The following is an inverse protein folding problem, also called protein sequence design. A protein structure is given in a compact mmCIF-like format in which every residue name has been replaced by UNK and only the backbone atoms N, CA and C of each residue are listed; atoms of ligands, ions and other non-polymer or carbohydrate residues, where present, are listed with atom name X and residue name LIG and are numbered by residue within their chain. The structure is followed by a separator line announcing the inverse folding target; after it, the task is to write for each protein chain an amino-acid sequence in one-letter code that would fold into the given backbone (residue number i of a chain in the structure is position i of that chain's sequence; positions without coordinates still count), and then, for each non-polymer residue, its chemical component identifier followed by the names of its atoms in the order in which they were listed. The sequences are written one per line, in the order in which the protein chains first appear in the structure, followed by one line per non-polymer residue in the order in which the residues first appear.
data_IF_937116935824
#
_entry.id   IF_937116935824
#
_cell.length_a   1.000
_cell.length_b   1.000
_cell.length_c   1.000
_cell.angle_alpha   90.00
_cell.angle_beta   90.00
_cell.angle_gamma   90.00
#
_symmetry.space_group_name_H-M   'P 1'
#
loop_
_entity.id
_entity.type
_entity.pdbx_description
1 polymer ?
#
# COMPACT_ATOMS: atom_id res chain seq x y z
N UNK A 1 27.57 -20.20 20.70
CA UNK A 1 25.80 -20.41 21.74
C UNK A 1 25.16 -19.02 21.68
N UNK A 2 26.34 -18.06 22.32
CA UNK A 2 25.77 -16.57 21.96
C UNK A 2 25.19 -15.92 21.05
N UNK A 3 25.71 -16.17 20.05
CA UNK A 3 25.13 -15.39 18.64
C UNK A 3 23.90 -16.24 18.26
N UNK A 4 23.54 -17.66 18.59
CA UNK A 4 22.78 -18.33 18.10
C UNK A 4 21.48 -17.71 19.25
N UNK A 5 21.71 -17.16 20.60
CA UNK A 5 20.79 -16.53 21.26
C UNK A 5 20.51 -15.12 20.64
N UNK A 6 21.33 -14.60 20.24
CA UNK A 6 21.10 -13.00 19.79
C UNK A 6 19.88 -13.33 18.22
N UNK A 7 20.69 -14.27 17.19
CA UNK A 7 19.26 -14.17 16.54
C UNK A 7 18.13 -14.81 16.83
N UNK A 8 17.75 -15.62 17.61
CA UNK A 8 16.42 -16.33 18.22
C UNK A 8 15.74 -15.09 18.38
N UNK A 9 16.37 -14.44 19.67
CA UNK A 9 15.42 -13.24 20.52
C UNK A 9 15.64 -12.38 19.42
N UNK A 10 16.26 -12.07 18.29
CA UNK A 10 16.10 -10.76 17.70
C UNK A 10 14.87 -11.20 16.54
N UNK A 11 14.91 -12.51 16.22
CA UNK A 11 14.03 -13.15 15.12
C UNK A 11 12.31 -13.04 15.88
N UNK A 12 12.15 -12.98 17.03
CA UNK A 12 11.46 -13.24 17.91
C UNK A 12 10.95 -11.85 17.96
N UNK A 13 11.38 -10.96 18.58
CA UNK A 13 11.36 -9.06 18.24
C UNK A 13 10.62 -8.57 17.08
N UNK A 14 10.73 -9.53 16.03
CA UNK A 14 10.34 -8.89 14.84
C UNK A 14 8.70 -9.46 14.68
N UNK A 15 9.17 -10.81 14.91
CA UNK A 15 7.32 -11.53 14.95
C UNK A 15 6.50 -11.22 15.67
N UNK A 16 7.11 -11.16 17.07
CA UNK A 16 6.01 -10.28 17.67
C UNK A 16 5.39 -8.70 17.44
N UNK A 17 6.29 -8.00 17.03
CA UNK A 17 5.98 -6.68 16.23
C UNK A 17 5.47 -6.61 14.87
N UNK A 18 5.44 -7.50 14.53
CA UNK A 18 5.06 -7.98 12.99
C UNK A 18 5.48 -7.73 11.41
N UNK A 19 5.83 -6.21 12.08
CA UNK A 19 6.32 -5.34 11.08
C UNK A 19 7.39 -4.21 11.78
N UNK A 20 8.48 -3.85 11.57
CA UNK A 20 9.60 -2.73 11.99
C UNK A 20 10.50 -1.97 10.82
N UNK A 21 10.67 -1.02 10.86
CA UNK A 21 11.41 -0.52 10.27
C UNK A 21 13.17 -0.87 10.39
N UNK A 22 13.96 -0.67 9.31
CA UNK A 22 15.60 -1.48 9.36
C UNK A 22 16.12 -0.43 10.65
N UNK A 23 15.97 0.76 10.85
CA UNK A 23 16.13 1.58 12.30
C UNK A 23 16.29 0.78 13.53
N UNK A 24 14.42 0.24 13.45
CA UNK A 24 14.26 -0.54 14.83
C UNK A 24 14.68 -1.84 15.10
N UNK A 25 14.62 -2.57 13.75
CA UNK A 25 15.38 -4.05 13.76
C UNK A 25 17.01 -4.03 14.00
N UNK A 26 17.65 -2.79 13.63
CA UNK A 26 18.95 -2.88 14.60
C UNK A 26 19.21 -2.00 15.99
N UNK A 27 18.46 -0.94 16.05
CA UNK A 27 18.17 -0.49 17.49
C UNK A 27 17.65 -1.99 18.51
N UNK A 28 17.04 -3.29 18.17
CA UNK A 28 16.57 -3.95 18.59
C UNK A 28 17.98 -5.11 19.13
N UNK A 29 18.37 -5.20 17.47
CA UNK A 29 19.52 -6.55 17.77
C UNK A 29 21.19 -5.48 18.57
N UNK A 30 20.77 -4.25 18.76
CA UNK A 30 22.43 -3.89 19.34
C UNK A 30 21.76 -3.71 20.69
N UNK A 31 20.44 -4.12 21.51
CA UNK A 31 20.20 -3.87 22.54
C UNK A 31 20.29 -5.50 23.27
N UNK A 32 20.03 -6.29 22.43
CA UNK A 32 20.43 -7.83 22.65
C UNK A 32 21.55 -8.15 23.12
N UNK A 33 22.25 -7.44 21.76
CA UNK A 33 23.84 -7.98 21.82
C UNK A 33 24.64 -7.26 23.19
N UNK A 34 24.03 -5.46 23.74
CA UNK A 34 24.27 -5.72 24.60
C UNK A 34 24.17 -6.45 25.89
N UNK A 35 23.05 -6.93 25.82
CA UNK A 35 22.46 -7.71 27.14
C UNK A 35 22.99 -9.13 27.32
N UNK A 36 23.77 -9.62 25.82
CA UNK A 36 24.17 -11.32 25.55
C UNK A 36 25.88 -10.46 25.86
N UNK A 37 27.07 -9.49 25.81
CA UNK A 37 27.56 -9.01 25.94
C UNK A 37 28.47 -9.12 24.67
N UNK A 38 28.30 -9.18 23.15
CA UNK A 38 28.98 -9.45 22.28
C UNK A 38 28.74 -7.92 21.44
N UNK A 39 29.66 -8.24 20.07
CA UNK A 39 28.99 -6.91 19.24
C UNK A 39 28.30 -7.44 18.56
N UNK A 40 28.28 -5.82 18.16
CA UNK A 40 26.65 -6.12 17.08
C UNK A 40 26.80 -5.63 15.45
N UNK A 41 28.15 -5.57 15.02
CA UNK A 41 28.66 -5.19 13.32
C UNK A 41 28.17 -6.42 12.73
N UNK A 42 28.06 -7.68 13.37
CA UNK A 42 27.46 -8.97 12.64
C UNK A 42 25.81 -8.93 12.13
N UNK A 43 24.96 -7.77 12.22
CA UNK A 43 23.42 -7.62 12.12
C UNK A 43 23.29 -7.67 10.53
N UNK A 44 24.31 -8.11 9.60
CA UNK A 44 24.31 -7.95 8.30
C UNK A 44 24.41 -9.52 7.84
N UNK A 45 24.98 -10.43 8.52
CA UNK A 45 25.61 -11.70 8.37
C UNK A 45 24.71 -12.67 9.14
N UNK A 46 23.86 -12.06 10.45
CA UNK A 46 23.01 -12.70 10.94
C UNK A 46 21.46 -12.41 10.26
N UNK A 47 21.25 -11.39 9.60
CA UNK A 47 19.71 -10.97 9.00
C UNK A 47 20.00 -12.11 7.44
N UNK A 48 21.14 -12.36 7.03
CA UNK A 48 21.51 -12.93 6.04
C UNK A 48 21.54 -14.48 6.02
N UNK A 49 21.67 -15.15 7.48
CA UNK A 49 22.02 -16.01 7.71
C UNK A 49 20.35 -17.09 8.34
N UNK A 50 19.62 -15.89 9.14
CA UNK A 50 18.53 -15.81 9.54
C UNK A 50 17.19 -16.04 8.04
N UNK A 51 17.39 -15.22 6.98
CA UNK A 51 16.50 -15.42 5.64
C UNK A 51 16.79 -16.99 5.34
N UNK A 52 18.05 -17.21 5.30
CA UNK A 52 18.67 -19.11 4.84
C UNK A 52 17.88 -20.03 5.73
N UNK A 53 17.73 -19.42 6.97
CA UNK A 53 17.28 -20.70 7.70
C UNK A 53 15.72 -20.52 7.84
N UNK A 54 14.85 -19.58 7.44
CA UNK A 54 13.22 -19.41 7.66
C UNK A 54 12.91 -19.82 6.17
N UNK A 55 13.57 -19.75 5.27
CA UNK A 55 13.23 -20.29 3.85
C UNK A 55 13.47 -21.86 3.83
N UNK A 56 13.79 -22.00 4.63
CA UNK A 56 13.45 -24.26 4.61
C UNK A 56 11.94 -24.30 5.37
N UNK A 57 11.59 -23.26 6.21
CA UNK A 57 10.48 -23.28 6.81
C UNK A 57 9.25 -23.03 5.57
N UNK A 58 9.61 -22.42 4.54
CA UNK A 58 9.03 -21.65 3.49
C UNK A 58 8.28 -20.34 4.04
N UNK A 59 9.39 -19.53 5.14
CA UNK A 59 9.28 -18.24 5.56
C UNK A 59 10.37 -17.54 4.93
N UNK A 60 10.14 -16.09 4.52
CA UNK A 60 10.93 -14.89 4.00
C UNK A 60 11.15 -14.47 5.34
N UNK A 61 12.24 -13.20 5.47
CA UNK A 61 12.78 -12.40 5.96
C UNK A 61 12.76 -11.38 5.54
N UNK A 62 11.68 -10.44 4.67
CA UNK A 62 11.89 -9.44 3.70
C UNK A 62 12.12 -7.74 4.19
N UNK A 63 13.01 -7.00 3.28
CA UNK A 63 12.87 -5.77 3.59
C UNK A 63 12.30 -5.25 1.96
N UNK A 64 11.30 -4.34 2.78
CA UNK A 64 10.48 -3.22 1.39
C UNK A 64 10.50 -1.58 1.98
N UNK A 65 10.25 -1.03 1.09
CA UNK A 65 10.31 0.27 0.68
C UNK A 65 8.94 0.54 1.30
N UNK A 66 8.54 1.09 1.97
CA UNK A 66 6.96 1.89 2.38
C UNK A 66 6.80 2.92 1.41
N UNK A 67 5.51 2.91 0.55
CA UNK A 67 5.37 3.54 -0.63
C UNK A 67 5.39 5.28 -0.64
N UNK A 68 4.86 5.73 0.95
CA UNK A 68 3.94 6.79 1.50
C UNK A 68 5.25 7.42 1.70
N UNK A 69 5.92 7.18 2.79
CA UNK A 69 7.65 7.62 3.81
C UNK A 69 8.55 7.16 2.65
N UNK A 70 9.23 6.09 1.89
CA UNK A 70 9.99 5.51 1.80
C UNK A 70 10.78 4.96 2.96
N UNK A 71 10.36 4.40 4.12
CA UNK A 71 11.59 3.69 4.88
C UNK A 71 11.64 2.46 4.53
N UNK A 72 12.39 1.79 4.60
CA UNK A 72 12.85 0.33 5.11
C UNK A 72 12.19 0.02 5.68
N UNK A 73 10.97 -0.86 5.93
CA UNK A 73 10.43 -1.79 6.58
C UNK A 73 11.19 -2.97 6.68
N UNK A 74 11.23 -4.10 7.65
CA UNK A 74 11.64 -5.52 8.11
C UNK A 74 9.98 -6.39 8.12
N UNK A 75 10.46 -7.27 7.91
CA UNK A 75 9.37 -8.45 8.32
C UNK A 75 9.14 -9.84 8.14
N UNK A 76 8.68 -10.68 8.65
CA UNK A 76 8.86 -12.11 8.87
C UNK A 76 7.61 -12.43 7.92
N UNK A 77 7.47 -12.40 6.35
CA UNK A 77 6.74 -13.34 5.57
C UNK A 77 6.31 -14.50 5.01
N UNK A 78 5.22 -15.07 4.65
CA UNK A 78 4.46 -16.42 4.35
C UNK A 78 5.25 -16.69 2.72
N UNK A 79 6.50 -17.28 2.66
CA UNK A 79 6.93 -17.13 1.29
C UNK A 79 5.72 -18.40 0.50
N UNK A 80 4.39 -19.25 0.52
CA UNK A 80 3.48 -19.55 -0.13
C UNK A 80 2.71 -18.55 -0.37
N UNK A 81 2.18 -19.13 -1.68
CA UNK A 81 0.78 -18.36 -2.63
C UNK A 81 -0.15 -18.33 -1.77
N UNK A 82 -0.74 -18.89 -1.42
CA UNK A 82 -1.84 -19.43 -0.03
C UNK A 82 -1.55 -18.16 1.44
N UNK A 83 -1.26 -17.10 0.84
CA UNK A 83 -0.74 -16.08 2.36
C UNK A 83 -1.94 -15.33 2.52
N UNK A 84 -2.78 -15.62 1.71
CA UNK A 84 -4.76 -15.30 2.55
C UNK A 84 -4.71 -16.10 3.83
N UNK A 85 -4.46 -17.04 3.83
CA UNK A 85 -4.45 -17.74 5.17
C UNK A 85 -3.77 -17.08 6.30
N UNK A 86 -2.43 -16.27 6.31
CA UNK A 86 -2.18 -15.88 7.43
C UNK A 86 -3.22 -14.77 7.95
N UNK A 87 -4.12 -13.82 7.06
CA UNK A 87 -4.86 -13.15 7.78
C UNK A 87 -6.04 -13.40 8.14
N UNK A 88 -6.56 -14.96 7.52
CA UNK A 88 -7.42 -15.68 8.34
C UNK A 88 -7.19 -16.06 9.90
N UNK A 89 -6.38 -16.46 10.53
CA UNK A 89 -6.15 -16.78 11.74
C UNK A 89 -6.70 -15.78 12.78
N UNK A 90 -7.96 -15.63 13.06
CA UNK A 90 -9.34 -14.88 13.92
C UNK A 90 -10.12 -14.68 13.29
N UNK A 91 -10.56 -14.56 11.63
CA UNK A 91 -11.70 -13.89 11.14
C UNK A 91 -12.46 -15.63 10.99
N UNK A 92 -13.90 -15.69 10.60
CA UNK A 92 -14.56 -16.37 10.60
C UNK A 92 -14.61 -16.59 8.79
N UNK A 93 -15.03 -17.77 8.05
CA UNK A 93 -15.26 -17.20 6.97
C UNK A 93 -15.89 -16.41 5.58
N UNK A 94 -16.96 -15.88 6.44
CA UNK A 94 -17.49 -14.78 5.59
C UNK A 94 -16.73 -13.80 5.88
N UNK A 95 -16.32 -13.03 6.84
CA UNK A 95 -15.60 -12.46 6.80
C UNK A 95 -13.81 -12.29 5.70
N UNK A 96 -13.29 -13.63 6.39
CA UNK A 96 -12.52 -13.50 4.97
C UNK A 96 -12.73 -13.61 3.60
N UNK A 97 -13.96 -13.96 3.29
CA UNK A 97 -14.43 -13.65 1.78
C UNK A 97 -14.86 -12.11 1.43
N UNK A 98 -15.47 -11.18 2.06
CA UNK A 98 -15.27 -9.94 2.47
C UNK A 98 -13.67 -8.87 2.44
N UNK A 99 -12.66 -9.91 3.22
CA UNK A 99 -11.49 -9.35 3.15
C UNK A 99 -10.81 -9.72 1.60
N UNK A 100 -10.91 -11.09 1.49
CA UNK A 100 -10.67 -11.05 -0.03
C UNK A 100 -11.19 -10.36 -1.36
N UNK A 101 -12.26 -9.88 -1.11
CA UNK A 101 -13.37 -8.70 -1.79
C UNK A 101 -12.90 -7.65 -1.87
N UNK A 102 -12.18 -7.05 -0.67
CA UNK A 102 -11.91 -5.63 -0.35
C UNK A 102 -10.15 -5.42 -0.93
N UNK A 103 -9.76 -6.57 -0.94
CA UNK A 103 -8.27 -6.41 -1.48
C UNK A 103 -8.42 -6.27 -3.25
N UNK A 104 -9.18 -7.18 -3.32
CA UNK A 104 -9.57 -7.42 -5.06
C UNK A 104 -9.82 -6.00 -5.95
N UNK A 105 -11.12 -5.17 -4.84
CA UNK A 105 -11.62 -4.50 -5.39
C UNK A 105 -10.75 -3.15 -5.13
N UNK A 106 -9.89 -3.05 -4.22
CA UNK A 106 -8.51 -1.89 -4.05
C UNK A 106 -7.69 -2.52 -5.25
N UNK A 107 -6.93 -3.58 -5.56
CA UNK A 107 -6.24 -3.97 -6.34
C UNK A 107 -6.78 -3.86 -7.82
N UNK A 108 -8.04 -4.39 -8.27
CA UNK A 108 -8.26 -3.78 -9.59
C UNK A 108 -8.77 -2.61 -9.91
N UNK A 109 -8.79 -1.85 -8.90
CA UNK A 109 -9.37 -0.36 -9.09
C UNK A 109 -9.29 0.53 -10.19
N UNK A 110 -10.19 0.96 -10.65
CA UNK A 110 -10.04 1.37 -12.16
C UNK A 110 -8.91 2.79 -11.93
N UNK A 111 -8.68 2.55 -13.56
CA UNK A 111 -6.94 3.75 -14.03
C UNK A 111 -5.99 3.79 -12.88
N UNK A 112 -5.69 2.42 -12.27
CA UNK A 112 -4.68 2.08 -11.86
C UNK A 112 -4.73 2.86 -9.89
N UNK A 113 -6.40 2.92 -10.02
CA UNK A 113 -6.43 3.80 -8.38
C UNK A 113 -5.75 3.41 -7.19
N UNK A 114 -5.65 2.29 -7.36
CA UNK A 114 -4.75 1.30 -5.93
C UNK A 114 -5.80 1.74 -4.65
N UNK A 115 -6.72 1.76 -4.81
CA UNK A 115 -8.03 1.98 -3.43
C UNK A 115 -9.05 2.06 -4.04
N UNK A 116 -10.29 2.26 -2.74
CA UNK A 116 -11.98 2.19 -2.91
C UNK A 116 -11.83 3.65 -1.71
N UNK A 117 -12.78 3.99 -2.40
CA UNK A 117 -14.05 5.09 -1.06
C UNK A 117 -14.56 4.21 0.02
N UNK A 118 -14.62 5.05 1.41
CA UNK A 118 -15.30 4.27 2.59
C UNK A 118 -16.45 3.64 1.85
N UNK A 119 -17.41 4.71 1.24
CA UNK A 119 -18.91 3.93 0.67
C UNK A 119 -18.99 2.91 -0.31
N UNK A 120 -17.60 2.28 -0.96
CA UNK A 120 -17.88 1.46 -2.23
C UNK A 120 -17.37 0.50 -1.52
N UNK A 121 -16.13 0.30 -0.38
CA UNK A 121 -15.84 -0.47 0.56
C UNK A 121 -17.01 -1.18 1.63
N UNK A 122 -18.05 -0.72 1.84
CA UNK A 122 -19.45 -1.03 2.96
C UNK A 122 -20.15 -1.60 1.26
N UNK A 123 -20.15 -0.87 0.45
CA UNK A 123 -21.45 -1.51 -0.39
C UNK A 123 -20.88 -2.84 -1.01
N UNK A 124 -19.73 -3.21 -0.94
CA UNK A 124 -19.46 -4.91 -1.16
C UNK A 124 -20.20 -5.83 -0.89
N UNK A 125 -20.72 -6.22 -1.50
CA UNK A 125 -21.64 -7.39 -1.06
C UNK A 125 -20.98 -9.07 -1.14
N UNK A 126 -19.67 -9.64 -1.27
CA UNK A 126 -18.63 -10.24 -1.70
C UNK A 126 -19.42 -11.59 -1.40
N UNK A 127 -20.26 -11.53 -0.44
CA UNK A 127 -20.91 -13.35 0.02
C UNK A 127 -22.49 -12.88 0.09
N UNK A 128 -23.51 -13.46 -1.43
CA UNK A 128 -24.91 -13.33 -1.27
C UNK A 128 -25.45 -14.44 -0.74
N UNK A 129 -24.64 -15.37 0.24
CA UNK A 129 -25.01 -16.48 0.79
C UNK A 129 -25.16 -16.17 2.22
N UNK A 130 -24.37 -15.29 2.77
CA UNK A 130 -23.61 -15.24 4.19
C UNK A 130 -23.06 -13.96 4.46
N UNK A 131 -23.83 -12.76 3.99
CA UNK A 131 -23.89 -11.72 3.67
C UNK A 131 -23.86 -10.93 5.50
N UNK A 132 -22.64 -10.43 5.77
CA UNK A 132 -22.30 -9.74 7.20
C UNK A 132 -22.44 -8.05 7.23
N UNK A 133 -22.91 -8.31 8.08
CA UNK A 133 -23.38 -7.13 8.31
C UNK A 133 -22.86 -5.47 8.16
N UNK A 134 -23.37 -4.21 8.18
CA UNK A 134 -22.42 -3.24 7.30
C UNK A 134 -21.72 -2.46 8.92
N UNK A 135 -22.13 -2.95 10.15
CA UNK A 135 -21.34 -2.66 11.22
C UNK A 135 -20.40 -3.47 11.54
N UNK A 136 -20.00 -4.92 11.29
CA UNK A 136 -19.15 -5.92 11.11
C UNK A 136 -17.94 -5.53 9.95
N UNK A 137 -18.60 -4.98 9.09
CA UNK A 137 -17.42 -4.50 7.91
C UNK A 137 -16.98 -3.34 8.32
N UNK A 138 -17.43 -2.71 8.68
CA UNK A 138 -16.67 -1.09 9.59
C UNK A 138 -15.59 -1.41 10.65
N UNK A 139 -16.22 -2.61 11.42
CA UNK A 139 -15.15 -2.81 12.36
C UNK A 139 -14.05 -3.83 11.82
N UNK A 140 -14.30 -4.61 10.83
CA UNK A 140 -13.32 -5.32 10.20
C UNK A 140 -11.97 -4.79 9.21
N UNK A 141 -12.75 -3.75 8.62
CA UNK A 141 -11.95 -2.09 8.23
C UNK A 141 -11.05 -1.36 9.20
N UNK A 142 -11.26 -1.37 9.97
CA UNK A 142 -10.79 -0.68 11.12
C UNK A 142 -9.84 -1.31 11.77
N UNK A 143 -9.91 -3.10 11.87
CA UNK A 143 -9.30 -3.74 12.45
C UNK A 143 -7.68 -4.04 11.64
N UNK A 144 -8.45 -4.47 9.92
CA UNK A 144 -7.28 -4.37 9.23
C UNK A 144 -6.32 -2.93 9.11
N UNK A 145 -7.05 -1.57 9.45
CA UNK A 145 -6.02 -1.01 9.24
C UNK A 145 -5.20 -0.55 10.56
N UNK A 146 -5.57 -0.97 12.15
CA UNK A 146 -5.32 -1.30 13.09
C UNK A 146 -3.54 -1.92 12.97
N UNK A 147 -3.62 -3.12 12.00
CA UNK A 147 -2.46 -4.17 12.11
C UNK A 147 -1.91 -3.79 10.66
N UNK A 148 -1.91 -3.15 9.54
CA UNK A 148 -1.06 -2.22 8.30
C UNK A 148 -1.47 -3.39 7.27
N UNK A 149 -2.91 -4.03 7.36
CA UNK A 149 -2.95 -4.52 6.12
C UNK A 149 -3.84 -3.96 4.83
N UNK A 150 -4.65 -2.38 5.35
CA UNK A 150 -4.63 -1.43 4.80
C UNK A 150 -4.71 -0.32 5.49
N UNK A 151 -4.41 0.92 4.66
CA UNK A 151 -4.34 2.34 5.34
C UNK A 151 -5.76 2.88 4.82
N UNK A 152 -5.77 4.24 5.76
CA UNK A 152 -6.92 5.10 5.08
C UNK A 152 -6.77 6.33 5.12
N UNK A 153 -6.73 7.17 4.14
CA UNK A 153 -6.27 8.40 3.74
C UNK A 153 -7.23 9.41 4.42
N UNK A 154 -6.84 10.80 4.10
CA UNK A 154 -7.50 11.57 4.70
C UNK A 154 -8.75 12.26 4.22
N UNK A 155 -9.11 11.77 2.76
CA UNK A 155 -10.25 11.61 2.13
C UNK A 155 -10.95 10.37 1.81
N UNK A 156 -10.76 9.27 3.03
CA UNK A 156 -11.29 8.63 3.32
C UNK A 156 -11.77 6.87 2.49
N UNK A 157 -10.77 6.94 1.60
CA UNK A 157 -10.30 5.96 0.79
C UNK A 157 -9.23 4.97 1.26
N UNK A 158 -9.61 3.94 1.36
CA UNK A 158 -8.69 2.85 1.77
C UNK A 158 -7.68 2.36 0.53
N UNK A 159 -6.86 1.63 0.96
CA UNK A 159 -5.17 1.46 -0.24
C UNK A 159 -4.94 0.22 0.54
N UNK A 160 -3.80 -0.33 0.02
CA UNK A 160 -3.16 -1.33 0.76
C UNK A 160 -1.64 -1.14 1.68
N UNK A 161 -1.93 -1.61 2.96
CA UNK A 161 -0.74 -1.56 3.66
C UNK A 161 0.35 -1.98 3.30
N UNK A 162 1.78 -1.56 3.72
CA UNK A 162 3.04 -2.25 3.39
C UNK A 162 2.89 -3.43 4.13
N UNK A 163 2.57 -3.76 5.04
CA UNK A 163 2.66 -5.33 5.26
C UNK A 163 2.01 -5.76 4.67
N UNK A 164 0.57 -5.67 3.92
CA UNK A 164 -0.02 -6.35 2.79
C UNK A 164 1.03 -6.63 1.93
N UNK A 165 1.02 -5.55 1.43
CA UNK A 165 2.07 -5.00 -0.01
C UNK A 165 3.19 -6.42 0.19
N UNK A 166 3.80 -6.30 1.72
CA UNK A 166 4.94 -8.09 1.71
C UNK A 166 4.60 -9.06 1.83
N UNK A 167 2.98 -9.23 2.71
CA UNK A 167 3.17 -10.32 3.07
C UNK A 167 1.92 -11.02 1.60
N UNK A 168 1.44 -10.36 1.00
CA UNK A 168 0.50 -11.12 0.17
C UNK A 168 1.26 -10.79 -2.07
N UNK A 169 2.40 -10.60 -1.62
CA UNK A 169 3.01 -10.09 -2.60
C UNK A 169 3.03 -11.13 -4.13
N UNK A 170 3.58 -12.44 -3.60
CA UNK A 170 3.27 -13.74 -4.52
C UNK A 170 1.89 -13.88 -4.95
N UNK A 171 0.92 -13.45 -4.09
CA UNK A 171 -0.80 -13.91 -4.26
C UNK A 171 -1.16 -12.61 -5.22
N UNK A 172 -0.53 -11.28 -4.90
CA UNK A 172 -1.29 -10.24 -5.69
C UNK A 172 -0.58 -10.36 -7.23
N UNK A 173 0.85 -10.74 -7.31
CA UNK A 173 1.06 -11.03 -8.58
C UNK A 173 1.09 -12.58 -9.37
N UNK A 174 0.26 -13.36 -8.91
CA UNK A 174 -0.02 -14.60 -9.77
C UNK A 174 -1.92 -14.32 -10.03
N UNK A 175 -2.41 -13.94 -8.93
CA UNK A 175 -4.19 -13.87 -8.95
C UNK A 175 -4.53 -12.84 -9.74
N UNK A 176 -3.63 -10.89 -10.08
CA UNK A 176 -3.64 -9.92 -10.73
C UNK A 176 -2.44 -9.43 -11.42
N UNK A 177 -2.29 -10.23 -12.51
CA UNK A 177 -1.04 -10.22 -12.97
C UNK A 177 -1.16 -8.91 -13.81
N UNK A 178 -2.56 -8.54 -14.54
CA UNK A 178 -2.37 -7.52 -15.27
C UNK A 178 -2.29 -5.95 -14.37
N UNK A 179 -2.94 -6.05 -12.91
CA UNK A 179 -2.26 -5.17 -12.35
C UNK A 179 -0.93 -5.24 -11.65
N UNK A 180 -0.38 -6.50 -11.80
CA UNK A 180 1.18 -6.38 -11.25
C UNK A 180 1.63 -5.50 -11.34
N UNK A 181 2.01 -4.57 -11.32
CA UNK A 181 2.90 -2.94 -11.87
C UNK A 181 4.10 -3.25 -11.05
N UNK A 182 5.00 -2.97 -11.59
CA UNK A 182 6.62 -2.98 -11.20
C UNK A 182 7.32 -1.73 -11.45
N UNK A 183 7.84 -1.38 -10.51
CA UNK A 183 8.81 -0.39 -10.22
C UNK A 183 10.16 -0.08 -11.42
N UNK A 184 9.96 0.74 -12.36
CA UNK A 184 11.21 0.45 -12.83
C UNK A 184 12.70 0.78 -12.55
N UNK A 185 12.43 1.00 -11.43
CA UNK A 185 14.01 1.32 -10.57
C UNK A 185 14.32 -0.27 -9.99
N UNK A 186 13.27 -0.56 -8.75
CA UNK A 186 13.99 -1.72 -8.01
C UNK A 186 13.28 -2.49 -8.43
N UNK A 187 12.44 -2.56 -9.39
CA UNK A 187 11.24 -4.00 -9.50
C UNK A 187 10.64 -4.49 -8.51
N UNK A 188 10.53 -4.05 -7.36
CA UNK A 188 9.12 -3.98 -6.54
C UNK A 188 7.89 -3.38 -7.13
N UNK A 189 7.37 -4.24 -6.71
CA UNK A 189 5.33 -4.25 -7.10
C UNK A 189 5.26 -2.72 -6.39
N UNK A 190 4.15 -2.12 -7.58
CA UNK A 190 3.93 -0.39 -7.24
C UNK A 190 2.67 -0.43 -7.12
N UNK A 191 1.99 0.43 -5.85
CA UNK A 191 0.58 0.71 -6.14
C UNK A 191 0.37 2.15 -6.04
N UNK A 192 1.49 2.84 -5.66
CA UNK A 192 1.65 4.48 -6.18
C UNK A 192 2.81 4.96 -6.32
N UNK A 193 2.83 6.18 -7.02
CA UNK A 193 4.06 6.31 -7.04
C UNK A 193 3.67 7.67 -8.96
N UNK A 194 4.49 7.83 -9.66
CA UNK A 194 4.23 8.28 -10.65
C UNK A 194 5.16 7.44 -12.14
N UNK A 195 4.05 7.54 -13.24
CA UNK A 195 4.01 7.38 -14.22
C UNK A 195 4.16 8.25 -15.53
N UNK A 196 5.07 7.87 -16.57
CA UNK A 196 5.26 8.39 -17.79
C UNK A 196 3.75 9.68 -18.56
N UNK A 197 3.72 10.13 -18.35
CA UNK A 197 2.65 11.08 -19.56
C UNK A 197 2.60 10.37 -21.17
N UNK A 198 3.70 9.88 -21.50
CA UNK A 198 4.10 9.78 -22.77
C UNK A 198 3.15 8.65 -23.26
N UNK A 199 2.12 8.99 -23.18
CA UNK A 199 1.19 8.13 -24.41
C UNK A 199 1.19 8.99 -25.53
N UNK A 200 1.43 8.00 -27.32
CA UNK A 200 1.99 8.38 -28.13
C UNK A 200 1.32 7.50 -28.75
N UNK A 201 0.19 7.51 -30.59
CA UNK A 201 -0.23 6.63 -31.12
C UNK A 201 0.94 5.53 -31.77
N UNK A 202 2.36 6.22 -31.61
CA UNK A 202 3.59 5.51 -32.20
C UNK A 202 4.05 4.87 -30.44
N UNK A 203 3.81 5.21 -29.75
CA UNK A 203 4.45 4.83 -28.55
C UNK A 203 3.98 5.01 -27.36
N UNK A 204 3.58 4.07 -26.26
CA UNK A 204 2.71 3.97 -24.84
C UNK A 204 4.01 3.51 -23.97
N UNK A 205 4.00 4.74 -23.04
CA UNK A 205 5.43 4.61 -21.94
C UNK A 205 4.92 3.74 -20.93
N UNK A 206 5.31 2.81 -20.48
CA UNK A 206 4.92 2.03 -19.51
C UNK A 206 5.92 2.05 -17.80
N UNK A 207 6.88 3.42 -18.32
CA UNK A 207 7.45 3.36 -16.81
C UNK A 207 6.88 3.95 -16.05
N UNK A 208 6.98 3.28 -14.42
CA UNK A 208 6.19 3.44 -13.67
C UNK A 208 7.35 3.88 -12.38
N UNK A 209 7.43 4.64 -11.17
CA UNK A 209 8.26 4.65 -10.63
C UNK A 209 7.64 4.92 -9.03
N UNK A 210 8.18 4.57 -8.12
CA UNK A 210 7.43 4.71 -6.55
C UNK A 210 8.84 6.74 -6.19
N UNK A 211 7.57 7.19 -5.70
CA UNK A 211 8.07 8.50 -5.59
C UNK A 211 9.44 8.64 -4.89
N UNK A 212 9.67 7.73 -3.79
CA UNK A 212 10.78 7.63 -3.03
C UNK A 212 12.26 6.89 -4.70
N UNK A 213 11.62 6.46 -5.65
CA UNK A 213 12.06 6.29 -6.84
C UNK A 213 12.85 7.18 -7.66
N UNK A 214 11.77 8.08 -7.81
CA UNK A 214 12.37 9.10 -9.07
C UNK A 214 13.32 9.63 -8.99
N UNK A 215 13.82 10.11 -7.40
CA UNK A 215 15.58 10.84 -7.76
C UNK A 215 16.50 9.33 -8.10
N UNK A 216 16.34 8.31 -8.24
CA UNK A 216 16.85 7.85 -9.02
C UNK A 216 16.78 7.49 -10.36
N UNK A 217 15.54 7.48 -10.64
CA UNK A 217 15.73 7.54 -11.96
C UNK A 217 16.33 8.90 -12.85
N UNK A 218 15.88 10.05 -12.54
CA UNK A 218 16.94 11.11 -12.69
C UNK A 218 18.08 10.84 -13.07
N UNK A 219 18.88 10.35 -11.92
CA UNK A 219 20.59 9.55 -11.93
C UNK A 219 20.60 8.94 -12.86
N UNK A 220 19.93 8.11 -13.28
CA UNK A 220 19.75 6.72 -14.42
C UNK A 220 19.76 7.55 -15.81
N UNK A 221 18.86 8.39 -15.70
CA UNK A 221 19.10 9.40 -17.45
C UNK A 221 19.73 10.04 -17.04
N UNK A 222 20.73 11.04 -16.46
CA UNK A 222 21.33 12.16 -16.41
C UNK A 222 22.29 10.89 -16.66
N UNK A 223 22.88 9.85 -16.48
CA UNK A 223 24.13 8.84 -16.32
C UNK A 223 24.16 8.01 -18.33
N UNK A 224 22.44 8.73 -18.75
CA UNK A 224 22.50 7.77 -20.16
C UNK A 224 22.32 8.83 -21.35
N UNK A 225 22.99 10.22 -20.30
CA UNK A 225 22.88 11.86 -21.34
C UNK A 225 21.59 12.27 -21.58
N UNK A 226 20.56 11.49 -20.94
CA UNK A 226 18.95 11.69 -21.23
C UNK A 226 18.39 13.06 -19.74
N UNK A 227 19.11 14.39 -19.68
CA UNK A 227 18.70 14.90 -18.64
C UNK A 227 17.53 15.19 -18.86
N UNK A 228 16.59 15.06 -17.91
CA UNK A 228 15.05 15.65 -17.78
C UNK A 228 14.05 14.62 -18.74
N UNK A 229 14.34 13.28 -19.36
CA UNK A 229 13.61 12.68 -20.08
C UNK A 229 13.82 11.37 -19.52
N UNK A 230 12.70 10.51 -19.38
CA UNK A 230 12.47 9.22 -19.77
C UNK A 230 13.08 8.19 -19.97
N UNK A 231 14.39 6.95 -19.76
CA UNK A 231 14.81 6.58 -19.87
C UNK A 231 14.74 5.79 -20.84
N UNK A 232 13.38 5.22 -21.00
CA UNK A 232 13.05 4.66 -21.89
C UNK A 232 12.28 4.71 -23.18
N UNK A 233 11.26 5.67 -23.13
CA UNK A 233 10.56 6.35 -24.36
C UNK A 233 11.33 7.56 -24.96
N UNK A 234 12.38 8.27 -24.09
CA UNK A 234 13.10 9.33 -24.33
C UNK A 234 12.64 10.74 -24.44
N UNK A 235 11.19 10.71 -24.34
CA UNK A 235 10.68 11.89 -24.31
C UNK A 235 10.97 12.53 -22.75
N UNK A 236 10.47 13.86 -22.63
CA UNK A 236 10.20 15.03 -21.63
C UNK A 236 9.66 13.87 -20.20
N UNK A 237 10.22 13.90 -19.33
CA UNK A 237 9.90 13.62 -17.93
C UNK A 237 8.97 14.75 -17.17
N UNK A 238 7.62 14.73 -18.11
CA UNK A 238 6.29 15.54 -17.35
C UNK A 238 5.39 13.75 -16.39
N UNK A 239 6.07 13.18 -15.68
CA UNK A 239 5.24 12.36 -15.10
C UNK A 239 3.65 12.85 -14.36
N UNK A 240 2.49 11.96 -14.65
CA UNK A 240 1.76 11.97 -13.44
C UNK A 240 1.62 11.07 -12.30
N UNK A 241 0.34 11.22 -11.31
CA UNK A 241 0.83 10.49 -10.26
C UNK A 241 -0.25 9.60 -10.45
N UNK A 242 -0.20 8.31 -10.09
CA UNK A 242 -0.90 7.40 -9.74
C UNK A 242 -1.21 6.87 -8.58
N UNK A 243 -2.02 5.65 -7.94
CA UNK A 243 -2.51 5.34 -7.06
C UNK A 243 -3.57 6.31 -6.33
N UNK A 244 -3.43 5.92 -4.85
CA UNK A 244 -4.40 6.95 -3.93
C UNK A 244 -4.68 8.17 -4.13
N UNK A 245 -3.08 9.15 -4.74
CA UNK A 245 -3.11 10.26 -4.20
C UNK A 245 -3.69 10.96 -5.69
N UNK A 246 -3.20 10.16 -7.26
CA UNK A 246 -4.39 10.32 -8.04
C UNK A 246 -5.72 10.09 -8.20
N UNK A 247 -6.25 9.03 -7.41
CA UNK A 247 -7.57 8.84 -6.99
C UNK A 247 -8.73 10.22 -6.09
N UNK A 248 -7.91 10.73 -5.33
CA UNK A 248 -8.25 11.60 -4.13
C UNK A 248 -8.17 12.60 -5.02
N UNK A 249 -7.60 13.29 -5.82
CA UNK A 249 -7.21 14.38 -6.72
C UNK A 249 -8.46 14.38 -7.70
N UNK A 250 -8.96 13.11 -8.51
CA UNK A 250 -9.87 13.02 -9.29
C UNK A 250 -11.17 12.94 -8.84
N UNK A 251 -11.09 13.15 -7.32
CA UNK A 251 -12.58 13.49 -6.59
C UNK A 251 -12.72 14.63 -6.03
N UNK A 252 -12.14 15.45 -5.71
CA UNK A 252 -11.98 16.51 -5.50
C UNK A 252 -13.10 17.35 -7.21
N UNK A 253 -12.35 16.95 -8.09
CA UNK A 253 -12.71 17.63 -9.63
C UNK A 253 -14.08 17.34 -10.05
N UNK A 254 -14.85 16.24 -9.61
CA UNK A 254 -16.04 16.25 -9.70
C UNK A 254 -17.21 16.99 -9.40
N UNK A 255 -17.72 17.80 -10.11
CA UNK A 255 -18.51 19.13 -9.64
C UNK A 255 -19.56 18.23 -8.22
N UNK A 256 -19.88 19.19 -7.84
CA UNK A 256 -21.02 18.67 -6.92
C UNK A 256 -22.26 18.49 -7.81
N UNK A 257 -22.88 17.77 -7.62
CA UNK A 257 -24.50 17.36 -8.16
C UNK A 257 -25.39 18.94 -7.45
N UNK A 258 -25.65 19.64 -8.17
CA UNK A 258 -26.01 21.10 -7.02
C UNK A 258 -25.45 22.59 -8.07
N UNK A 259 -25.10 22.77 -9.25
CA UNK A 259 -25.14 24.10 -10.40
C UNK A 259 -25.53 23.66 -11.52
N UNK A 260 -26.61 23.76 -11.90
CA UNK A 260 -27.63 23.62 -13.02
C UNK A 260 -27.02 24.05 -14.58
N UNK A 261 -27.05 23.58 -15.73
CA UNK A 261 -27.19 24.11 -16.98
C UNK A 261 -28.01 23.30 -17.89
N UNK A 262 -28.87 24.13 -17.94
CA UNK A 262 -29.89 23.34 -18.97
C UNK A 262 -29.48 23.51 -20.28
N UNK A 263 -29.04 22.29 -20.80
CA UNK A 263 -28.89 21.90 -22.01
C UNK A 263 -30.36 21.22 -22.60
N UNK A 264 -31.38 21.79 -22.91
CA UNK A 264 -32.21 20.77 -24.13
C UNK A 264 -31.68 20.29 -24.93
N UNK A 265 -32.11 18.94 -25.18
CA UNK A 265 -32.17 18.45 -26.07
C UNK A 265 -33.65 17.58 -26.20
N UNK A 266 -34.07 18.00 -27.30
CA UNK A 266 -35.77 17.29 -27.83
C UNK A 266 -34.91 16.13 -28.16
N UNK A 267 -36.08 14.80 -27.86
CA UNK A 267 -36.23 13.68 -28.44
C UNK A 267 -37.28 13.85 -29.21
N UNK A 268 -37.98 13.76 -30.41
CA UNK A 268 -39.01 13.51 -30.95
C UNK A 268 -39.55 12.03 -30.81
N UNK A 269 -40.79 11.75 -29.61
CA UNK A 269 -41.49 10.40 -30.37
C UNK A 269 -41.64 10.36 -31.83
N UNK A 270 -41.81 9.38 -32.39
CA UNK A 270 -42.85 9.12 -33.49
C UNK A 270 -43.58 7.72 -32.82
N UNK A 271 -44.68 7.25 -33.70
CA UNK A 271 -45.52 6.41 -33.21
C UNK A 271 -45.51 5.17 -33.73
N UNK A 272 -46.04 3.88 -33.13
CA UNK A 272 -46.86 2.99 -33.84
C UNK A 272 -46.95 1.58 -32.86
N UNK A 273 -47.84 1.04 -32.21
CA UNK A 273 -48.62 -0.32 -32.70
C UNK A 273 -49.80 -0.49 -32.06
N UNK A 274 -50.81 -0.68 -32.67
CA UNK A 274 -51.62 -0.78 -32.20
C UNK A 274 -52.27 -1.89 -31.53
N UNK A 275 -52.94 -1.95 -29.87
CA UNK A 275 -54.23 -2.03 -29.73
C UNK A 275 -54.57 -3.54 -29.21
N UNK A 276 -55.39 -3.84 -28.37
CA UNK A 276 -56.59 -4.26 -28.25
C UNK A 276 -57.08 -4.13 -27.42
N UNK A 277 -58.05 -4.01 -27.11
CA UNK A 277 -59.27 -3.75 -25.85
C UNK A 277 -59.64 -4.61 -24.82
N UNK A 278 -60.09 -3.78 -23.66
CA UNK A 278 -61.34 -4.28 -22.71
C UNK A 278 -61.15 -3.88 -21.53
N UNK A 279 -62.06 -2.57 -21.26
CA UNK A 279 -62.97 -2.19 -19.96
C UNK A 279 -64.04 -2.22 -19.73
N UNK A 280 -64.83 -1.65 -18.99
CA UNK A 280 -64.58 -1.28 -17.29
C UNK A 280 -65.05 -1.51 -16.05
N UNK A 281 -65.05 -1.08 -14.65
CA UNK A 281 -64.99 0.35 -14.19
C UNK A 281 -64.94 0.04 -12.57
N UNK A 282 -64.47 1.02 -11.74
CA UNK A 282 -65.90 2.09 -11.41
C UNK A 282 -65.39 3.17 -10.25
N UNK A 283 -65.49 4.57 -10.97
CA UNK A 283 -66.41 5.85 -9.97
C UNK A 283 -65.42 5.76 -8.30
N UNK A 284 -64.81 7.10 -8.40
CA UNK A 284 -65.34 8.54 -7.80
C UNK A 284 -64.85 8.15 -6.47
N UNK A 285 -65.06 9.23 -5.43
CA UNK A 285 -63.98 10.90 -5.75
C UNK A 285 -63.56 11.53 -4.77
N UNK A 286 -62.86 12.32 -4.27
CA UNK A 286 -62.28 13.31 -2.86
C UNK A 286 -63.23 14.62 -3.15
N UNK A 287 -63.11 15.11 -2.04
CA UNK A 287 -63.18 16.61 -1.47
C UNK A 287 -63.64 16.94 0.06
N UNK A 288 -62.33 17.48 0.48
CA UNK A 288 -62.63 18.97 1.38
C UNK A 288 -64.08 19.18 2.89
N UNK A 289 -63.35 19.81 3.76
CA UNK A 289 -64.23 19.99 5.33
C UNK A 289 -65.39 21.59 4.80
N UNK A 290 -65.28 22.24 6.05
CA UNK A 290 -64.05 22.59 6.78
C UNK A 290 -64.96 22.62 8.36
N UNK A 291 -64.76 23.12 9.43
CA UNK A 291 -64.81 23.42 10.63
C UNK A 291 -65.86 23.98 11.24
N UNK A 292 -66.26 23.49 12.74
CA UNK A 292 -66.95 24.76 13.61
C UNK A 292 -66.86 24.54 15.10
N UNK A 293 -66.10 25.24 16.30
CA UNK A 293 -66.86 25.68 17.39
C UNK A 293 -67.30 24.39 18.51
N UNK A 294 -66.92 24.46 19.80
CA UNK A 294 -66.10 26.04 20.44
C UNK A 294 -65.91 25.18 22.22
N UNK A 295 -64.87 26.20 22.81
CA UNK A 295 -65.34 26.71 24.16
C UNK A 295 -64.70 25.58 25.47
N UNK A 296 -63.56 25.88 26.08
CA UNK A 296 -63.36 26.02 27.64
C UNK A 296 -64.12 26.31 28.65
N UNK A 297 -64.54 26.37 29.48
CA UNK A 297 -63.15 26.92 31.14
C UNK A 297 -62.49 25.48 31.56
N UNK A 298 -61.47 26.36 32.85
CA UNK A 298 -60.86 25.95 33.59
C UNK A 298 -61.18 25.92 35.09
N UNK A 299 -60.52 25.06 35.77
CA UNK A 299 -59.86 25.69 37.22
C UNK A 299 -58.56 24.44 37.57
N UNK A 300 -57.66 25.00 38.07
CA UNK A 300 -56.66 25.27 39.61
C UNK A 300 -56.86 24.30 40.87
N UNK A 301 -55.72 23.43 40.87
CA UNK A 301 -54.56 23.17 42.00
C UNK A 301 -55.51 22.35 43.09
N UNK A 302 -54.72 21.86 43.78
CA UNK A 302 -53.03 22.18 44.54
C UNK A 302 -52.90 20.74 45.38
N UNK A 303 -52.00 20.35 45.18
CA UNK A 303 -50.88 20.16 46.35
C UNK A 303 -50.59 18.74 47.40
N UNK A 304 -49.85 18.06 47.38
CA UNK A 304 -49.31 17.30 48.86
C UNK A 304 -48.55 16.37 48.56
N UNK A 305 -46.68 16.68 48.69
CA UNK A 305 -45.95 16.26 50.28
C UNK A 305 -46.22 14.56 49.99
N UNK A 306 -44.98 14.00 50.49
CA UNK A 306 -43.29 14.85 51.17
C UNK A 306 -42.82 13.12 51.45
N UNK A 307 -41.05 13.06 50.88
CA UNK A 307 -40.08 12.65 51.10
C UNK A 307 -40.24 11.18 51.45
N UNK A 308 -38.60 10.49 51.42
CA UNK A 308 -38.00 10.72 51.65
C UNK A 308 -36.43 9.90 51.24
N UNK A 309 -35.49 10.78 50.59
CA UNK A 309 -33.93 10.37 51.61
C UNK A 309 -33.51 9.69 51.75
N UNK A 310 -32.33 9.08 52.07
CA UNK A 310 -30.66 9.80 51.98
C UNK A 310 -29.63 9.21 50.68
N UNK A 311 -28.76 9.65 50.90
CA UNK A 311 -28.44 10.95 49.81
C UNK A 311 -26.68 10.51 49.60
N UNK A 312 -25.86 11.40 48.82
CA UNK A 312 -24.51 11.46 48.45
C UNK A 312 -23.85 10.73 47.56
N UNK A 313 -22.74 11.20 46.39
CA UNK A 313 -22.04 11.81 46.61
C UNK A 313 -21.07 12.03 45.03
N UNK A 314 -20.78 13.49 45.23
CA UNK A 314 -19.99 14.41 44.04
C UNK A 314 -18.59 13.90 44.29
N UNK A 315 -17.83 13.71 43.17
CA UNK A 315 -16.63 13.89 43.22
C UNK A 315 -15.88 14.96 41.93
N UNK A 316 -15.10 15.57 42.07
CA UNK A 316 -14.31 16.69 40.78
C UNK A 316 -12.83 16.14 40.52
N UNK A 317 -12.61 16.59 39.91
CA UNK A 317 -11.00 16.26 39.22
C UNK A 317 -10.85 15.64 38.28
N UNK A 318 -9.32 14.85 37.59
CA UNK A 318 -8.75 16.47 37.00
C UNK A 318 -8.72 15.54 35.22
N UNK A 319 -8.72 16.32 34.36
CA UNK A 319 -8.14 15.95 33.14
C UNK A 319 -7.02 16.58 32.73
N UNK A 320 -5.60 16.17 33.40
CA UNK A 320 -4.39 16.41 33.60
C UNK A 320 -3.82 16.03 32.23
N UNK A 321 -3.88 16.84 30.88
CA UNK A 321 -3.18 16.74 30.00
C UNK A 321 -1.62 16.73 29.94
N UNK A 322 -0.85 15.63 29.98
CA UNK A 322 0.55 15.65 30.05
C UNK A 322 1.08 15.37 28.88
N UNK A 323 1.35 17.30 28.08
CA UNK A 323 2.10 17.69 27.22
C UNK A 323 3.87 16.79 27.24
N UNK A 324 4.02 15.83 26.79
CA UNK A 324 5.30 15.23 26.45
C UNK A 324 6.08 15.62 25.33
N UNK A 325 6.79 17.37 25.96
CA UNK A 325 8.00 17.85 24.83
C UNK A 325 8.99 17.03 24.89
N UNK A 326 9.00 16.36 23.97
CA UNK A 326 10.35 16.28 23.11
C UNK A 326 11.42 16.93 22.90
N UNK A 327 12.00 17.28 23.98
CA UNK A 327 13.12 18.27 23.81
C UNK A 327 13.99 17.70 22.72
N UNK A 328 14.47 17.98 21.57
CA UNK A 328 15.34 18.29 20.41
C UNK A 328 17.04 18.47 21.29
N UNK A 329 17.71 17.85 22.00
CA UNK A 329 19.17 18.08 22.33
C UNK A 329 20.18 18.07 21.06
N UNK A 330 20.02 19.13 20.22
CA UNK A 330 20.91 19.05 19.08
C UNK A 330 22.49 19.31 19.78
N UNK A 331 23.38 18.16 19.94
CA UNK A 331 24.77 17.92 20.24
C UNK A 331 25.55 18.14 19.14
N UNK A 332 25.68 19.56 18.73
CA UNK A 332 27.08 19.68 17.76
C UNK A 332 28.09 19.41 18.21
N UNK A 333 28.69 18.72 17.39
CA UNK A 333 30.23 18.14 17.46
C UNK A 333 30.77 18.99 16.38
N UNK A 334 31.34 19.74 16.07
CA UNK A 334 32.64 20.05 15.13
C UNK A 334 33.49 19.28 15.46
N UNK A 335 34.74 19.16 14.68
CA UNK A 335 35.87 18.52 14.90
C UNK A 335 36.62 19.01 13.63
N UNK A 336 37.65 18.94 13.59
CA UNK A 336 38.57 20.08 12.57
C UNK A 336 38.95 19.73 11.47
N UNK A 337 39.26 20.20 10.40
CA UNK A 337 40.13 19.93 8.94
C UNK A 337 41.58 20.35 9.31
N UNK A 338 42.32 19.38 8.84
CA UNK A 338 43.26 19.44 8.70
C UNK A 338 44.47 18.01 8.47
N UNK A 339 44.64 17.74 7.14
CA UNK A 339 46.46 17.66 6.90
C UNK A 339 46.40 17.77 5.39
N UNK A 340 46.46 18.47 4.72
CA UNK A 340 47.29 18.61 3.11
C UNK A 340 48.95 18.81 3.12
N UNK A 341 49.33 18.30 2.20
CA UNK A 341 51.38 18.87 2.23
C UNK A 341 51.64 18.03 2.98
N UNK A 342 52.45 17.31 2.93
CA UNK A 342 54.16 16.89 2.61
C UNK A 342 54.53 16.15 1.29
N UNK A 343 55.36 17.17 0.46
CA UNK A 343 56.22 16.75 -0.52
C UNK A 343 57.68 16.40 0.08
N UNK A 344 58.01 15.19 -0.52
CA UNK A 344 59.67 15.05 -0.42
C UNK A 344 59.95 13.91 -1.27
N UNK A 345 61.06 14.49 -2.12
CA UNK A 345 61.77 13.66 -3.68
C UNK A 345 62.58 13.25 -3.61
N UNK A 346 62.93 12.12 -3.81
CA UNK A 346 64.10 11.38 -4.55
C UNK A 346 63.71 10.16 -4.11
N UNK A 347 64.47 8.91 -4.73
CA UNK A 347 65.41 8.81 -6.12
C UNK A 347 65.41 8.38 -7.46
N UNK A 348 66.41 8.43 -8.05
CA UNK A 348 66.24 7.93 -9.97
C UNK A 348 67.12 7.09 -9.86
N UNK A 349 67.13 6.10 -10.28
CA UNK A 349 67.34 4.72 -11.15
C UNK A 349 66.85 3.64 -11.99
N UNK A 350 66.92 3.52 -13.47
CA UNK A 350 66.83 2.40 -13.98
C UNK A 350 66.24 1.75 -15.29
N UNK A 351 67.33 2.22 -16.40
CA UNK A 351 66.84 2.11 -17.89
C UNK A 351 66.53 1.38 -18.04
N UNK A 352 65.92 0.15 -19.37
CA UNK A 352 65.46 -0.87 -19.66
C UNK A 352 64.56 -0.87 -20.44
N UNK A 353 64.73 -0.88 -22.09
CA UNK A 353 63.82 -1.56 -23.09
C UNK A 353 64.41 -2.80 -23.65
N UNK A 354 62.91 -2.85 -23.53
CA UNK A 354 62.81 -3.80 -24.91
C UNK A 354 61.55 -4.78 -25.43
N UNK A 355 61.08 -4.93 -26.84
CA UNK A 355 60.40 -5.12 -27.13
C UNK A 355 59.44 -6.28 -27.76
N UNK A 356 58.08 -6.29 -27.87
CA UNK A 356 58.01 -7.82 -27.97
C UNK A 356 56.98 -8.09 -28.41
N UNK A 357 56.34 -8.40 -30.03
CA UNK A 357 55.26 -8.72 -30.81
C UNK A 357 54.77 -10.22 -30.77
N UNK A 358 53.46 -10.32 -31.30
CA UNK A 358 53.48 -11.45 -31.09
C UNK A 358 52.31 -11.98 -29.97
N UNK A 359 51.66 -13.26 -30.12
CA UNK A 359 50.40 -13.39 -31.41
C UNK A 359 49.79 -14.79 -30.82
N UNK A 360 48.00 -14.33 -31.25
CA UNK A 360 47.08 -15.48 -31.19
C UNK A 360 47.43 -16.95 -31.41
N UNK A 361 46.91 -17.73 -30.84
CA UNK A 361 46.67 -19.11 -31.79
C UNK A 361 45.66 -19.45 -31.45
N UNK A 362 45.06 -20.41 -33.03
CA UNK A 362 43.32 -20.29 -32.90
C UNK A 362 43.11 -22.11 -33.02
N UNK A 363 42.13 -22.42 -32.69
CA UNK A 363 41.50 -23.60 -33.27
C UNK A 363 41.82 -24.85 -33.16
N UNK A 364 41.38 -25.95 -32.47
CA UNK A 364 40.81 -27.17 -33.00
C UNK A 364 39.31 -27.81 -32.07
N UNK A 365 38.11 -27.81 -32.43
CA UNK A 365 37.86 -28.86 -33.34
C UNK A 365 37.16 -30.42 -32.72
N UNK A 366 36.04 -30.49 -32.35
CA UNK A 366 35.51 -31.73 -32.43
C UNK A 366 34.33 -31.64 -32.68
N UNK A 367 33.39 -32.77 -33.70
CA UNK A 367 32.45 -32.54 -34.20
C UNK A 367 31.57 -34.25 -33.82
N UNK A 368 30.41 -34.27 -33.99
CA UNK A 368 29.20 -35.35 -34.22
C UNK A 368 28.39 -35.39 -32.65
N UNK A 369 27.08 -35.73 -32.83
CA UNK A 369 26.49 -35.91 -34.09
C UNK A 369 24.99 -35.47 -33.57
N UNK A 370 24.13 -35.10 -34.64
CA UNK A 370 22.82 -34.55 -34.43
C UNK A 370 21.98 -36.28 -34.84
N UNK A 371 20.61 -36.50 -34.44
CA UNK A 371 19.30 -37.37 -34.97
C UNK A 371 18.53 -36.41 -35.19
N UNK A 372 18.27 -36.16 -36.71
CA UNK A 372 16.53 -35.82 -36.79
C UNK A 372 15.93 -37.01 -37.31
N UNK A 373 14.88 -37.50 -36.54
CA UNK A 373 13.24 -36.72 -37.40
C UNK A 373 12.69 -38.13 -38.13
N UNK A 374 11.81 -38.13 -38.23
CA UNK A 374 10.57 -39.08 -39.08
C UNK A 374 10.16 -40.43 -38.02
N UNK A 375 9.18 -40.97 -38.44
CA UNK A 375 7.32 -40.69 -39.11
C UNK A 375 6.00 -41.11 -38.54
N UNK A 376 5.19 -40.92 -38.76
CA UNK A 376 3.84 -41.71 -39.24
C UNK A 376 3.01 -41.79 -38.23
N UNK A 377 1.58 -41.47 -38.12
CA UNK A 377 0.52 -42.54 -38.67
C UNK A 377 -0.16 -43.43 -37.17
N UNK A 378 -0.90 -42.86 -35.79
CA UNK A 378 -2.58 -43.38 -35.87
C UNK A 378 -3.15 -42.52 -35.73
#
# INVERSE_FOLDING_TARGET
MATSIVRAMWLQSIMSRRLVTDKESRAIYNIICKSVGVPADRYREDLGTMQQQLSVLGLDLRQMQDEVDGRTMVGVVNAKADSLAEIGTGYTPAELVYIKAVIEAIYTAPRSAYSISSMEALALNADKANPITKKTKEELLANLVRHDWLRKSKGGRYTLGTRALMELQTYLQHEYEDNALQCFICGDLITMGHVCATDTPEISCSVQVHFHCENRLKVKANAMHLPGKCPECKYEWAPWPFGIQAAEEAAKRRPGFGAGEETQEAVEDDENFDDVDTQPTTSRRRKTGPSTTARQPASKKKKGKRRATEDDDDDDDDDDDEDIAVEDADMLEEDDAQNTSSRRAQNASGSGAQNGKRSQPSRSSRRQQANDEDDSED
#
